data_IF_584790405670
#
_entry.id   IF_584790405670
#
_cell.length_a   1.000
_cell.length_b   1.000
_cell.length_c   1.000
_cell.angle_alpha   90.00
_cell.angle_beta   90.00
_cell.angle_gamma   90.00
#
_symmetry.space_group_name_H-M   'P 1'
#
loop_
_entity.id
_entity.type
_entity.pdbx_description
1 polymer ?
#
# COMPACT_ATOMS: atom_id res chain seq x y z
N UNK A 1 0.01 8.14 15.09
CA UNK A 1 -1.11 7.29 14.11
C UNK A 1 -0.58 7.91 12.63
N UNK A 2 -1.18 8.59 12.06
CA UNK A 2 -0.47 8.91 10.54
C UNK A 2 0.59 9.09 10.23
N UNK A 3 1.51 10.00 11.05
CA UNK A 3 2.70 9.62 10.85
C UNK A 3 3.65 8.66 10.67
N UNK A 4 3.30 7.56 11.73
CA UNK A 4 3.65 6.24 11.61
C UNK A 4 3.29 5.31 10.50
N UNK A 5 2.05 5.38 10.05
CA UNK A 5 1.40 4.92 8.61
C UNK A 5 1.88 5.64 7.54
N UNK A 6 2.19 6.43 7.99
CA UNK A 6 3.13 7.12 6.55
C UNK A 6 4.84 6.81 6.16
N UNK A 7 5.27 6.76 7.40
CA UNK A 7 6.88 6.11 7.37
C UNK A 7 6.56 4.49 7.05
N UNK A 8 5.75 3.65 7.53
CA UNK A 8 5.41 2.62 6.96
C UNK A 8 5.13 2.85 5.79
N UNK A 9 4.15 3.40 5.00
CA UNK A 9 3.87 3.32 3.95
C UNK A 9 4.82 3.67 3.00
N UNK A 10 5.53 4.37 2.99
CA UNK A 10 6.85 4.66 2.14
C UNK A 10 7.87 4.12 2.06
N UNK A 11 8.11 2.31 3.37
CA UNK A 11 9.00 1.46 2.67
C UNK A 11 8.24 0.50 1.69
N UNK A 12 6.64 0.36 1.90
CA UNK A 12 5.78 -0.06 0.60
C UNK A 12 6.05 0.64 -0.43
N UNK A 13 6.71 1.99 -1.03
CA UNK A 13 6.50 2.71 -2.01
C UNK A 13 5.49 2.67 -2.81
N UNK A 14 5.53 2.94 -4.25
CA UNK A 14 4.04 2.82 -5.09
C UNK A 14 3.30 1.35 -5.22
N UNK A 15 4.22 0.57 -4.86
CA UNK A 15 3.53 -0.77 -4.53
C UNK A 15 2.46 -1.36 -4.11
N UNK A 16 2.69 -0.25 -2.76
CA UNK A 16 1.47 -0.21 -1.44
C UNK A 16 0.68 0.54 -1.79
N UNK A 17 -0.04 1.30 -2.72
CA UNK A 17 -0.89 2.52 -3.02
C UNK A 17 -2.13 1.52 -3.63
N UNK A 18 -3.14 1.65 -3.00
CA UNK A 18 -4.31 1.15 -3.59
C UNK A 18 -4.86 -0.09 -3.25
N UNK A 19 -3.92 -1.11 -2.81
CA UNK A 19 -3.64 -2.81 -2.49
C UNK A 19 -4.44 -3.00 -0.86
N UNK A 20 -4.51 -4.25 -1.34
CA UNK A 20 -5.31 -4.67 0.13
C UNK A 20 -4.11 -4.92 0.87
N UNK A 21 -4.26 -5.24 2.52
CA UNK A 21 -2.93 -6.24 3.20
C UNK A 21 -3.15 -7.54 2.39
N UNK A 22 -3.93 -8.24 2.24
CA UNK A 22 -4.20 -9.30 1.40
C UNK A 22 -3.38 -9.35 0.75
N UNK A 23 -3.70 -8.59 -0.64
CA UNK A 23 -2.81 -8.33 -2.32
C UNK A 23 -1.64 -8.04 -1.99
N UNK A 24 -1.01 -7.29 -0.93
CA UNK A 24 0.49 -7.15 -0.48
C UNK A 24 0.75 -8.20 0.27
N UNK A 25 0.30 -9.39 0.82
CA UNK A 25 0.94 -10.49 1.54
C UNK A 25 1.01 -11.61 0.05
N UNK A 26 0.49 -11.37 -0.94
CA UNK A 26 0.90 -12.46 -1.95
C UNK A 26 1.93 -12.37 -3.11
N UNK A 27 2.19 -10.74 -2.92
CA UNK A 27 3.67 -10.96 -3.27
C UNK A 27 5.13 -11.29 -2.70
N UNK A 28 6.16 -12.34 -3.04
CA UNK A 28 6.79 -12.25 -2.07
C UNK A 28 8.06 -11.02 -0.98
N UNK A 29 7.73 -10.23 -2.12
CA UNK A 29 8.73 -8.87 -1.95
C UNK A 29 7.95 -8.19 -1.21
N UNK A 30 6.88 -8.17 -1.09
CA UNK A 30 6.00 -6.72 -0.43
C UNK A 30 5.56 -7.54 0.66
N UNK A 31 5.37 -8.93 0.88
CA UNK A 31 5.02 -9.84 2.28
C UNK A 31 6.23 -9.65 2.90
N UNK A 32 7.45 -9.98 3.03
CA UNK A 32 8.14 -9.07 3.99
C UNK A 32 8.15 -8.06 4.11
N UNK A 33 8.00 -7.10 3.54
CA UNK A 33 7.76 -5.62 3.52
C UNK A 33 6.62 -5.47 5.01
N UNK A 34 5.45 -6.02 4.49
CA UNK A 34 4.47 -5.93 5.44
C UNK A 34 4.39 -7.14 6.88
N UNK A 35 5.10 -7.86 6.79
CA UNK A 35 5.46 -8.38 7.84
C UNK A 35 6.72 -7.75 8.90
N UNK A 36 7.29 -6.95 8.25
CA UNK A 36 8.54 -6.15 9.01
C UNK A 36 7.94 -5.29 9.48
N UNK A 37 6.96 -4.40 9.17
CA UNK A 37 5.68 -3.38 9.29
C UNK A 37 4.94 -4.09 10.68
N UNK A 38 4.46 -5.12 10.56
CA UNK A 38 3.23 -5.80 11.84
C UNK A 38 4.41 -6.04 12.88
N UNK A 39 5.30 -6.60 12.63
CA UNK A 39 6.37 -6.69 13.63
C UNK A 39 6.69 -5.16 14.55
N UNK A 40 6.76 -4.11 13.64
CA UNK A 40 7.18 -2.74 14.45
C UNK A 40 5.76 -2.17 14.50
N UNK A 41 4.70 -2.58 13.70
CA UNK A 41 3.59 -1.70 13.88
C UNK A 41 2.23 -2.41 13.49
N UNK A 42 1.70 -3.22 14.83
CA UNK A 42 1.04 -4.26 15.05
C UNK A 42 -0.56 -3.66 13.96
N UNK A 43 -1.00 -2.75 14.20
CA UNK A 43 -1.89 -2.08 14.13
C UNK A 43 -2.20 -1.05 12.44
N UNK A 44 -1.10 -1.76 11.77
CA UNK A 44 -0.90 -1.21 10.41
C UNK A 44 -1.94 -1.62 9.64
N UNK A 45 -2.57 -2.84 10.08
CA UNK A 45 -3.36 -3.29 9.13
C UNK A 45 -5.27 -3.04 9.11
N UNK A 46 -5.31 -2.51 10.06
CA UNK A 46 -6.37 -1.85 10.60
C UNK A 46 -6.62 -0.57 10.26
N UNK A 47 -5.47 0.10 10.28
CA UNK A 47 -5.46 1.25 9.68
C UNK A 47 -5.89 1.35 8.37
N UNK A 48 -4.38 0.82 7.22
CA UNK A 48 -4.41 0.40 5.88
C UNK A 48 -6.09 0.33 5.61
N UNK A 49 -6.47 -0.50 6.30
CA UNK A 49 -8.30 -0.49 5.94
C UNK A 49 -8.96 0.33 5.77
N UNK A 50 -8.70 1.41 6.74
CA UNK A 50 -9.30 2.90 6.59
C UNK A 50 -8.89 3.69 5.97
N UNK A 51 -7.59 4.27 5.66
CA UNK A 51 -6.33 5.25 5.20
C UNK A 51 -6.38 4.87 4.01
N UNK A 52 -6.03 4.12 3.66
CA UNK A 52 -5.27 3.75 2.57
C UNK A 52 -5.69 4.28 1.09
N UNK A 53 -7.18 4.48 0.96
CA UNK A 53 -7.57 5.66 0.17
C UNK A 53 -7.73 6.87 0.16
N UNK A 54 -7.42 7.41 1.59
CA UNK A 54 -7.09 8.85 1.98
C UNK A 54 -5.77 9.55 1.60
N UNK A 55 -5.97 10.57 0.37
CA UNK A 55 -4.80 11.27 0.44
C UNK A 55 -4.40 12.15 1.06
N UNK A 56 -5.34 12.28 2.54
CA UNK A 56 -4.83 13.18 3.32
C UNK A 56 -3.85 12.08 4.33
N UNK A 57 -3.92 10.41 3.85
CA UNK A 57 -3.13 9.88 5.07
C UNK A 57 -2.06 9.00 4.34
N UNK A 58 -2.51 9.02 3.31
CA UNK A 58 -1.54 8.13 2.23
C UNK A 58 -0.91 9.11 1.23
N UNK A 59 0.11 9.48 1.69
CA UNK A 59 0.61 11.01 0.52
C UNK A 59 1.58 10.22 -0.54
N UNK A 60 1.80 8.92 -0.65
CA UNK A 60 2.30 8.29 -1.79
C UNK A 60 1.54 7.98 -2.78
N UNK A 61 0.17 8.36 -2.63
CA UNK A 61 -1.47 8.10 -2.98
C UNK A 61 -1.46 8.83 -4.22
N UNK A 62 -1.11 10.10 -3.19
CA UNK A 62 -1.23 11.96 -4.10
C UNK A 62 -0.86 12.03 -5.59
N UNK A 63 -0.01 10.84 -6.01
CA UNK A 63 1.15 10.76 -7.17
C UNK A 63 1.07 9.34 -8.44
N UNK A 64 0.01 8.78 -7.45
CA UNK A 64 0.11 7.57 -8.47
C UNK A 64 -1.13 7.77 -9.25
N UNK A 65 -1.05 7.75 -10.66
CA UNK A 65 -2.47 7.60 -11.44
C UNK A 65 -3.51 6.68 -11.29
N UNK A 66 -4.62 6.66 -10.74
CA UNK A 66 -5.39 5.56 -10.74
C UNK A 66 -5.63 5.08 -11.88
N UNK A 67 -5.63 5.67 -13.19
CA UNK A 67 -5.79 4.80 -14.82
C UNK A 67 -4.82 3.74 -15.08
N UNK A 68 -3.68 3.81 -14.25
CA UNK A 68 -2.29 2.96 -15.08
C UNK A 68 -1.84 1.75 -14.99
N UNK A 69 -2.61 1.21 -13.93
CA UNK A 69 -2.62 -0.23 -14.16
C UNK A 69 -3.37 -0.97 -14.38
N UNK A 70 -2.94 -1.76 -15.63
CA UNK A 70 -3.51 -2.71 -16.62
C UNK A 70 -4.64 -2.21 -17.70
N UNK A 71 -3.78 -1.73 -18.48
CA UNK A 71 -4.02 -1.75 -20.16
C UNK A 71 -3.57 -3.06 -20.31
N UNK A 72 -4.83 -4.29 -20.01
CA UNK A 72 -4.66 -5.29 -20.86
C UNK A 72 -4.33 -5.08 -22.32
N UNK A 73 -3.18 -6.26 -22.69
CA UNK A 73 -3.23 -6.29 -24.35
C UNK A 73 -4.33 -7.22 -24.48
N UNK A 74 -5.58 -6.07 -25.11
CA UNK A 74 -6.67 -6.72 -26.07
C UNK A 74 -5.59 -6.81 -27.75
N UNK A 75 -5.11 -7.83 -27.70
CA UNK A 75 -4.26 -8.22 -29.10
C UNK A 75 -5.87 -8.88 -29.79
N UNK A 76 -6.92 -8.27 -30.73
CA UNK A 76 -7.03 -8.53 -31.96
C UNK A 76 -7.40 -7.89 -33.03
#
# INVERSE_FOLDING_TARGET
LCRKYNECNKELGSTGAGLMAEDLRAHPNTKKLVNKILENFPWWEDLHGIWRDNPAYNMVFSTADPGQGFSADASL
#
